data_IF_488832200101
#
_entry.id   IF_488832200101
#
_cell.length_a   1.000
_cell.length_b   1.000
_cell.length_c   1.000
_cell.angle_alpha   90.00
_cell.angle_beta   90.00
_cell.angle_gamma   90.00
#
_symmetry.space_group_name_H-M   'P 1'
#
loop_
_entity.id
_entity.type
_entity.pdbx_description
1 polymer ?
#
# COMPACT_ATOMS: atom_id res chain seq x y z
N UNK A 1 6.14 4.05 -9.96
CA UNK A 1 6.72 4.34 -8.17
C UNK A 1 7.85 4.42 -7.81
N UNK A 2 8.86 3.06 -7.81
CA UNK A 2 9.84 2.64 -7.58
C UNK A 2 11.04 3.89 -7.41
N UNK A 3 11.19 4.77 -8.67
CA UNK A 3 12.17 6.12 -9.18
C UNK A 3 11.76 6.90 -8.29
N UNK A 4 10.32 7.07 -7.49
CA UNK A 4 10.29 8.44 -6.34
C UNK A 4 10.81 8.05 -5.18
N UNK A 5 10.34 7.04 -4.92
CA UNK A 5 10.72 6.23 -3.56
C UNK A 5 12.33 6.24 -3.25
N UNK A 6 12.83 5.47 -4.87
CA UNK A 6 14.43 5.74 -4.94
C UNK A 6 15.51 7.37 -4.74
N UNK A 7 14.59 8.38 -5.23
CA UNK A 7 15.31 9.51 -5.35
C UNK A 7 14.81 9.90 -3.89
N UNK A 8 13.31 10.05 -2.98
CA UNK A 8 13.76 10.27 -1.71
C UNK A 8 14.53 9.48 -1.16
N UNK A 9 14.69 8.22 -1.13
CA UNK A 9 16.03 7.81 -0.17
C UNK A 9 16.77 8.21 -0.23
N UNK A 10 17.84 8.54 -1.82
CA UNK A 10 18.89 9.13 -1.86
C UNK A 10 19.05 10.45 -1.18
N UNK A 11 17.63 11.69 -0.61
CA UNK A 11 17.64 12.85 -0.01
C UNK A 11 17.46 12.24 0.98
N UNK A 12 17.32 11.43 1.75
CA UNK A 12 16.99 11.01 3.14
C UNK A 12 15.46 11.21 3.27
N UNK A 13 14.74 11.38 2.55
CA UNK A 13 13.35 11.88 2.71
C UNK A 13 12.37 10.77 3.17
N UNK A 14 11.52 10.68 4.00
CA UNK A 14 10.87 9.93 4.56
C UNK A 14 9.53 9.52 3.71
N UNK A 15 8.99 8.28 3.15
CA UNK A 15 7.98 8.15 2.24
C UNK A 15 7.07 7.43 2.85
N UNK A 16 6.30 8.14 2.40
CA UNK A 16 4.39 7.17 3.02
C UNK A 16 3.90 7.53 1.48
N UNK A 17 3.13 5.86 1.85
CA UNK A 17 2.15 5.84 0.56
C UNK A 17 0.65 5.60 0.68
N UNK A 18 -0.05 6.13 -0.62
CA UNK A 18 -1.38 5.44 -0.67
C UNK A 18 -2.12 4.81 -1.65
N UNK A 19 -3.32 4.01 -1.87
CA UNK A 19 -3.95 3.73 -3.26
C UNK A 19 -4.37 4.75 -3.55
N UNK A 20 -3.92 5.11 -5.10
CA UNK A 20 -4.76 6.44 -5.92
C UNK A 20 -6.70 6.18 -5.91
N UNK A 21 -6.61 4.77 -6.01
CA UNK A 21 -8.04 4.57 -6.44
C UNK A 21 -8.94 3.38 -5.55
N UNK A 22 -10.05 3.03 -5.25
CA UNK A 22 -10.39 1.94 -4.85
C UNK A 22 -9.97 0.38 -5.24
N UNK A 23 -9.82 0.14 -6.43
CA UNK A 23 -9.14 -0.48 -7.26
C UNK A 23 -8.23 -1.14 -6.81
N UNK A 24 -7.27 -0.57 -5.93
CA UNK A 24 -5.95 -0.88 -5.32
C UNK A 24 -6.23 -1.99 -3.98
N UNK A 25 -7.51 -1.71 -3.61
CA UNK A 25 -7.80 -1.86 -1.92
C UNK A 25 -9.42 -3.48 -2.53
N UNK A 26 -9.61 -3.50 -3.51
CA UNK A 26 -10.78 -3.96 -3.57
C UNK A 26 -10.39 -5.16 -4.59
N UNK A 27 -9.26 -5.38 -4.69
CA UNK A 27 -9.05 -6.67 -5.71
C UNK A 27 -7.31 -7.23 -5.41
N UNK A 28 -7.03 -8.53 -5.14
CA UNK A 28 -5.80 -9.06 -4.99
C UNK A 28 -4.87 -8.65 -5.68
N UNK A 29 -4.73 -8.51 -6.86
CA UNK A 29 -3.97 -7.58 -8.02
C UNK A 29 -3.22 -6.05 -7.51
N UNK A 30 -4.35 -5.63 -6.96
CA UNK A 30 -4.21 -4.16 -6.18
C UNK A 30 -3.22 -4.26 -4.83
N UNK A 31 -3.66 -5.39 -4.11
CA UNK A 31 -2.62 -5.68 -3.26
C UNK A 31 -1.72 -5.82 -3.08
N UNK A 32 -1.15 -6.27 -4.18
CA UNK A 32 -0.15 -7.67 -4.76
C UNK A 32 0.80 -6.20 -5.19
N UNK A 33 0.63 -5.13 -5.88
CA UNK A 33 0.71 -4.12 -6.13
C UNK A 33 1.15 -2.95 -4.85
N UNK A 34 0.33 -3.05 -3.67
CA UNK A 34 0.56 -2.03 -2.60
C UNK A 34 1.76 -2.85 -1.62
N UNK A 35 1.71 -4.50 -2.05
CA UNK A 35 2.80 -5.38 -1.07
C UNK A 35 4.14 -5.08 -1.58
N UNK A 36 4.13 -5.45 -3.08
CA UNK A 36 5.25 -5.00 -3.73
C UNK A 36 6.14 -3.72 -3.81
N UNK A 37 5.37 -2.28 -3.48
CA UNK A 37 5.75 -0.86 -3.07
C UNK A 37 6.15 -0.92 -2.44
N UNK A 38 5.59 -1.68 -0.90
CA UNK A 38 5.86 -1.65 0.50
C UNK A 38 7.16 -2.22 0.62
N UNK A 39 7.04 -3.59 0.77
CA UNK A 39 8.26 -4.55 0.60
C UNK A 39 9.29 -4.40 -0.09
N UNK A 40 9.35 -3.50 -1.86
CA UNK A 40 10.67 -3.35 -1.87
C UNK A 40 10.98 -2.24 -2.64
N UNK A 41 10.27 -1.01 -1.71
CA UNK A 41 10.91 1.20 -1.95
C UNK A 41 10.83 1.09 -0.62
N UNK A 42 10.96 2.24 -0.48
CA UNK A 42 11.51 2.78 0.84
C UNK A 42 10.60 3.39 1.99
N UNK A 43 9.52 2.55 1.50
CA UNK A 43 8.11 3.33 2.45
C UNK A 43 8.42 2.99 3.89
N UNK A 44 7.80 4.06 4.62
CA UNK A 44 7.77 3.92 6.29
C UNK A 44 5.96 3.99 6.95
N UNK A 45 5.38 4.01 6.03
CA UNK A 45 3.78 4.24 6.59
C UNK A 45 3.11 3.61 5.02
N UNK A 46 1.73 3.56 5.14
CA UNK A 46 0.72 3.42 4.30
C UNK A 46 -0.21 3.51 5.18
N UNK A 47 -1.18 4.98 4.39
CA UNK A 47 -2.44 5.03 4.12
C UNK A 47 -3.53 4.46 3.32
N UNK A 48 -4.07 3.78 3.92
CA UNK A 48 -5.56 2.74 2.37
C UNK A 48 -6.35 3.50 2.92
N UNK A 49 -6.99 4.15 1.56
CA UNK A 49 -8.14 4.96 1.23
C UNK A 49 -9.10 3.89 0.54
N UNK A 50 -10.92 3.65 1.20
CA UNK A 50 -10.90 4.06 1.89
C UNK A 50 -11.65 3.17 3.11
N UNK A 51 -12.03 3.46 4.12
CA UNK A 51 -12.27 2.73 5.35
C UNK A 51 -13.36 1.80 4.54
N UNK A 52 -14.56 1.71 3.99
CA UNK A 52 -15.80 1.14 3.06
C UNK A 52 -15.11 0.33 2.35
N UNK A 53 -13.96 0.67 1.50
CA UNK A 53 -13.41 -0.06 0.45
C UNK A 53 -12.82 -0.99 0.90
N UNK A 54 -12.32 -1.05 2.40
CA UNK A 54 -11.57 -2.53 3.03
C UNK A 54 -12.87 -2.56 4.06
N UNK A 55 -13.39 -2.80 4.32
CA UNK A 55 -14.37 -3.22 5.53
C UNK A 55 -15.67 -3.74 4.74
N UNK A 56 -15.94 -3.50 3.28
CA UNK A 56 -17.35 -3.92 3.17
C UNK A 56 -17.32 -5.15 1.87
N UNK A 57 -15.96 -5.24 1.60
CA UNK A 57 -15.60 -6.34 0.92
C UNK A 57 -14.37 -7.86 1.73
N UNK A 58 -14.32 -8.86 1.34
CA UNK A 58 -13.63 -9.97 2.22
C UNK A 58 -12.21 -9.63 1.91
N UNK A 59 -12.10 -9.20 0.40
CA UNK A 59 -10.35 -8.98 0.21
C UNK A 59 -9.76 -7.99 0.56
N UNK A 60 -9.94 -7.09 0.59
CA UNK A 60 -9.68 -5.60 1.37
C UNK A 60 -9.07 -6.09 3.08
N UNK A 61 -10.59 -6.33 3.32
CA UNK A 61 -10.34 -6.84 4.97
C UNK A 61 -9.11 -7.91 5.03
N UNK A 62 -9.13 -9.06 4.29
CA UNK A 62 -8.41 -10.10 4.76
C UNK A 62 -6.74 -9.63 4.25
N UNK A 63 -6.34 -8.94 3.54
CA UNK A 63 -5.39 -8.45 2.96
C UNK A 63 -4.94 -7.47 3.92
N UNK A 64 -5.54 -6.26 4.25
CA UNK A 64 -5.23 -5.63 5.35
C UNK A 64 -5.05 -6.35 6.49
N UNK A 65 -5.62 -7.16 6.95
CA UNK A 65 -5.47 -8.01 8.12
C UNK A 65 -3.98 -8.62 8.35
N UNK A 66 -3.93 -9.22 6.72
CA UNK A 66 -2.44 -9.99 6.81
C UNK A 66 -1.38 -9.06 6.45
N UNK A 67 -1.19 -7.63 5.85
CA UNK A 67 -0.28 -6.71 5.86
C UNK A 67 0.00 -6.12 6.87
N UNK A 68 -1.03 -5.98 8.33
CA UNK A 68 -0.60 -5.43 9.38
C UNK A 68 0.24 -6.42 10.58
N UNK A 69 -0.44 -7.96 10.05
CA UNK A 69 0.42 -9.22 10.81
C UNK A 69 1.75 -9.38 10.56
N UNK A 70 2.78 -8.78 9.55
CA UNK A 70 3.78 -9.13 9.00
C UNK A 70 4.56 -7.71 10.27
#
# INVERSE_FOLDING_TARGET
MFWVAQAADADQVTMKGENALAGGVTSDHGWDNIENAFKWASYKGLTVLRIGEVTDNTIGRTRYQRLIAQ
#
